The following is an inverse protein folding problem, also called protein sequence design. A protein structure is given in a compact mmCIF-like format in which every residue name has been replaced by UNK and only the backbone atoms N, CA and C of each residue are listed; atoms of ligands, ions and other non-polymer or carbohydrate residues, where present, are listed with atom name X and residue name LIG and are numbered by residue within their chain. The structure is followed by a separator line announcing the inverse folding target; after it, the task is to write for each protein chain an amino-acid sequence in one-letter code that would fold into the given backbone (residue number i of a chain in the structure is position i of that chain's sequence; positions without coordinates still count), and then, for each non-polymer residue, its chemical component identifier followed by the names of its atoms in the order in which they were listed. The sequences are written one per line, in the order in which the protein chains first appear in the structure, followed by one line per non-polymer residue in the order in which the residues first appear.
data_IF_142110461966
#
_entry.id   IF_142110461966
#
_cell.length_a   1.000
_cell.length_b   1.000
_cell.length_c   1.000
_cell.angle_alpha   90.00
_cell.angle_beta   90.00
_cell.angle_gamma   90.00
#
_symmetry.space_group_name_H-M   'P 1'
#
loop_
_entity.id
_entity.type
_entity.pdbx_description
1 polymer ?
#
# COMPACT_ATOMS: atom_id res chain seq x y z
N UNK A 1 -7.91 1.89 -24.12
CA UNK A 1 -6.81 2.79 -23.42
C UNK A 1 -7.84 4.02 -22.69
N UNK A 2 -8.53 4.04 -21.68
CA UNK A 2 -9.18 5.13 -20.70
C UNK A 2 -7.72 5.68 -20.17
N UNK A 3 -7.47 7.38 -20.43
CA UNK A 3 -6.13 7.79 -19.92
C UNK A 3 -6.89 7.93 -18.46
N UNK A 4 -6.06 7.41 -17.59
CA UNK A 4 -5.84 8.05 -16.20
C UNK A 4 -5.65 9.25 -16.03
N UNK A 5 -6.77 9.81 -15.51
CA UNK A 5 -6.32 11.12 -14.82
C UNK A 5 -5.42 11.16 -13.77
N UNK A 6 -4.42 11.25 -14.12
CA UNK A 6 -2.98 11.46 -13.43
C UNK A 6 -3.13 12.13 -12.23
N UNK A 7 -3.20 11.68 -10.82
CA UNK A 7 -2.65 12.64 -9.81
C UNK A 7 -1.54 13.35 -10.49
N UNK A 8 -2.05 14.66 -10.60
CA UNK A 8 -0.84 15.76 -11.36
C UNK A 8 0.75 15.71 -10.47
N UNK A 9 1.40 15.21 -10.61
CA UNK A 9 2.88 15.09 -9.82
C UNK A 9 3.12 16.60 -9.88
N UNK A 10 2.77 17.78 -10.79
CA UNK A 10 2.91 19.20 -10.49
C UNK A 10 1.81 19.64 -8.94
N UNK A 11 1.13 19.21 -8.59
CA UNK A 11 0.91 19.05 -7.22
C UNK A 11 2.10 19.70 -6.18
N UNK A 12 2.96 18.82 -6.34
CA UNK A 12 3.70 18.81 -5.05
C UNK A 12 5.25 19.68 -5.74
N UNK A 13 5.24 19.74 -6.88
CA UNK A 13 6.39 20.15 -7.69
C UNK A 13 7.45 19.19 -7.86
N UNK A 14 6.87 17.83 -7.95
CA UNK A 14 7.85 16.32 -8.15
C UNK A 14 8.20 16.26 -9.29
N UNK A 15 7.64 17.49 -10.75
CA UNK A 15 8.04 17.07 -11.94
C UNK A 15 9.20 18.16 -11.97
N UNK A 16 9.28 19.22 -11.42
CA UNK A 16 10.40 20.13 -11.50
C UNK A 16 11.72 19.27 -10.84
N UNK A 17 11.86 18.71 -10.06
CA UNK A 17 12.83 17.99 -9.52
C UNK A 17 13.20 16.41 -10.26
N UNK A 18 12.46 16.10 -11.20
CA UNK A 18 13.01 15.12 -11.93
C UNK A 18 13.67 15.93 -12.98
N UNK A 19 13.77 16.99 -13.20
CA UNK A 19 14.46 17.62 -13.76
C UNK A 19 15.52 18.22 -13.76
N UNK A 20 15.71 18.18 -12.44
CA UNK A 20 16.83 18.65 -11.99
C UNK A 20 18.01 18.04 -11.46
N UNK A 21 17.86 16.95 -11.75
CA UNK A 21 19.02 15.62 -11.74
C UNK A 21 19.46 15.27 -13.13
N UNK A 22 20.89 15.36 -13.17
CA UNK A 22 21.50 14.44 -14.36
C UNK A 22 21.33 13.17 -14.38
N UNK A 23 20.81 12.52 -13.77
CA UNK A 23 20.28 11.28 -14.11
C UNK A 23 18.92 11.12 -13.66
N UNK A 24 18.06 10.64 -15.01
CA UNK A 24 16.29 10.29 -14.66
C UNK A 24 15.90 9.82 -13.41
N UNK A 25 15.49 10.34 -12.27
CA UNK A 25 15.79 9.71 -11.29
C UNK A 25 13.83 8.76 -11.46
N UNK A 26 13.71 7.57 -10.62
CA UNK A 26 12.39 6.84 -10.89
C UNK A 26 11.49 7.49 -10.08
N UNK A 27 9.97 7.61 -10.54
CA UNK A 27 9.14 8.26 -10.25
C UNK A 27 8.91 7.32 -8.67
N UNK A 28 8.83 6.09 -8.42
CA UNK A 28 9.11 5.73 -7.32
C UNK A 28 10.44 6.07 -6.00
N UNK A 29 11.49 6.21 -6.45
CA UNK A 29 12.38 6.92 -5.73
C UNK A 29 11.75 8.24 -5.26
N UNK A 30 10.64 9.22 -5.68
CA UNK A 30 10.74 10.38 -5.72
C UNK A 30 9.29 10.43 -4.38
N UNK A 31 8.49 9.46 -4.73
CA UNK A 31 7.41 9.15 -3.86
C UNK A 31 7.77 8.81 -2.54
N UNK A 32 8.99 7.85 -2.37
CA UNK A 32 9.17 7.21 -1.19
C UNK A 32 10.41 8.44 -0.35
N UNK A 33 11.25 9.58 -1.19
CA UNK A 33 11.54 10.34 -0.74
C UNK A 33 10.54 11.78 0.07
N UNK A 34 9.50 11.73 -0.11
CA UNK A 34 8.35 12.68 0.96
C UNK A 34 8.48 12.39 1.79
N UNK A 35 9.08 10.88 2.58
CA UNK A 35 8.60 10.33 3.83
C UNK A 35 10.07 10.20 4.67
N UNK A 36 9.72 10.03 5.51
CA UNK A 36 10.87 9.52 6.84
C UNK A 36 10.61 8.29 7.96
N UNK A 37 11.32 7.70 7.92
CA UNK A 37 11.56 6.30 8.57
C UNK A 37 11.45 6.52 9.95
N UNK A 38 10.57 6.13 10.94
CA UNK A 38 10.98 6.34 11.91
C UNK A 38 12.01 5.96 12.77
N UNK A 39 12.73 4.97 12.39
CA UNK A 39 13.75 4.10 13.52
C UNK A 39 14.90 4.70 13.04
N UNK A 40 15.36 5.73 14.06
CA UNK A 40 16.08 6.75 14.37
C UNK A 40 17.78 6.17 13.90
N UNK A 41 18.18 4.33 13.81
CA UNK A 41 18.95 3.85 12.93
C UNK A 41 19.10 3.87 11.63
N UNK A 42 17.55 3.88 11.17
CA UNK A 42 17.85 4.17 9.40
C UNK A 42 17.55 5.51 9.28
N UNK A 43 18.50 6.03 8.88
CA UNK A 43 18.75 7.54 8.39
C UNK A 43 17.75 7.18 6.88
N UNK A 44 16.71 8.07 6.89
CA UNK A 44 16.27 8.65 5.52
C UNK A 44 14.96 8.15 5.11
N UNK A 45 14.50 8.08 3.64
CA UNK A 45 13.35 7.19 3.16
C UNK A 45 12.90 6.12 3.20
N UNK A 46 12.16 5.83 3.24
CA UNK A 46 11.36 4.27 3.35
C UNK A 46 12.00 3.52 2.19
N UNK A 47 13.00 2.64 2.73
CA UNK A 47 13.26 1.08 1.44
C UNK A 47 12.24 0.75 0.54
N UNK A 48 12.45 0.58 -0.69
CA UNK A 48 11.77 0.04 -1.51
C UNK A 48 11.06 -1.58 -0.65
N UNK A 49 12.03 -2.25 -0.94
CA UNK A 49 12.18 -3.63 -0.27
C UNK A 49 10.85 -3.91 0.85
N UNK A 50 11.56 -2.43 1.94
CA UNK A 50 10.62 -2.70 3.06
C UNK A 50 9.34 -2.23 3.24
N UNK A 51 8.69 -1.31 1.66
CA UNK A 51 7.39 -1.28 1.55
C UNK A 51 7.21 -2.47 1.08
N UNK A 52 7.49 -2.85 -0.21
CA UNK A 52 6.91 -4.53 -0.32
C UNK A 52 6.98 -5.40 0.68
N UNK A 53 7.47 -5.61 1.71
CA UNK A 53 7.16 -6.25 2.63
C UNK A 53 6.17 -5.78 3.56
N UNK A 54 5.64 -4.89 3.98
CA UNK A 54 4.82 -4.49 5.00
C UNK A 54 3.50 -4.44 4.09
N UNK A 55 3.07 -3.90 2.61
CA UNK A 55 1.45 -4.39 2.01
C UNK A 55 1.72 -5.28 1.58
N UNK A 56 2.75 -6.43 1.17
CA UNK A 56 2.52 -7.60 0.66
C UNK A 56 1.96 -8.60 2.18
N UNK A 57 3.20 -8.46 3.43
CA UNK A 57 2.54 -9.24 4.37
C UNK A 57 1.10 -8.65 5.22
N UNK A 58 0.67 -7.22 5.23
CA UNK A 58 -0.47 -7.38 5.34
C UNK A 58 -1.32 -7.13 4.42
N UNK A 59 -1.11 -7.88 3.10
CA UNK A 59 -2.05 -8.17 2.13
C UNK A 59 -2.92 -9.74 2.34
N UNK A 60 -1.48 -10.66 2.96
CA UNK A 60 -1.65 -12.05 3.17
C UNK A 60 -2.28 -12.28 4.75
N UNK A 61 -2.37 -11.10 5.22
CA UNK A 61 -3.23 -11.05 6.47
C UNK A 61 -4.46 -11.02 6.01
N UNK A 62 -4.76 -10.37 5.65
CA UNK A 62 -6.31 -9.58 5.48
C UNK A 62 -6.68 -11.11 4.55
N UNK A 63 -6.54 -11.52 3.78
CA UNK A 63 -7.08 -12.62 3.28
C UNK A 63 -7.50 -14.02 4.36
N UNK A 64 -6.27 -14.33 5.06
CA UNK A 64 -6.12 -15.19 6.28
C UNK A 64 -7.54 -14.39 7.15
N UNK A 65 -7.43 -13.15 7.60
CA UNK A 65 -8.57 -12.83 7.62
C UNK A 65 -10.15 -13.25 7.37
N UNK A 66 -9.90 -12.81 6.41
CA UNK A 66 -11.63 -13.04 5.81
C UNK A 66 -11.61 -14.06 5.43
N UNK A 67 -10.68 -15.13 5.38
CA UNK A 67 -11.38 -17.00 5.57
C UNK A 67 -11.49 -17.65 6.92
N UNK A 68 -11.21 -16.61 7.92
CA UNK A 68 -11.25 -17.39 8.98
C UNK A 68 -13.01 -16.23 9.65
N UNK A 69 -13.67 -15.31 8.54
CA UNK A 69 -14.79 -14.37 8.82
C UNK A 69 -14.52 -13.24 9.53
N UNK A 70 -13.08 -12.88 9.93
CA UNK A 70 -12.94 -11.49 10.79
C UNK A 70 -12.33 -10.67 9.90
N UNK A 71 -12.48 -9.37 10.35
CA UNK A 71 -11.63 -8.43 10.15
C UNK A 71 -10.42 -8.27 9.99
N UNK A 72 -9.40 -6.89 9.67
CA UNK A 72 -8.45 -6.82 9.65
C UNK A 72 -8.02 -6.17 11.26
N UNK A 73 -8.99 -5.71 11.62
CA UNK A 73 -8.78 -4.50 12.77
C UNK A 73 -10.26 -5.30 13.32
N UNK A 74 -10.50 -5.20 14.45
CA UNK A 74 -11.52 -5.54 15.60
C UNK A 74 -12.39 -4.48 15.64
N UNK A 75 -12.70 -3.03 14.86
CA UNK A 75 -13.23 -2.24 15.20
C UNK A 75 -14.44 -1.79 14.03
N UNK A 76 -14.92 -2.87 13.64
CA UNK A 76 -16.14 -2.30 12.59
C UNK A 76 -17.06 -1.12 12.76
N UNK A 77 -17.23 -0.75 13.92
CA UNK A 77 -17.47 0.74 13.63
C UNK A 77 -17.63 1.80 13.61
N UNK A 78 -15.89 1.79 13.75
CA UNK A 78 -14.83 3.13 13.63
C UNK A 78 -14.73 3.14 12.01
N UNK A 79 -15.23 2.22 11.31
CA UNK A 79 -14.57 2.01 9.73
C UNK A 79 -15.21 3.25 8.69
N UNK A 80 -15.04 3.84 7.81
CA UNK A 80 -16.25 4.85 6.92
C UNK A 80 -16.96 3.74 6.12
N UNK A 81 -17.74 4.31 5.29
CA UNK A 81 -18.39 3.51 4.63
C UNK A 81 -17.44 2.93 3.19
N UNK A 82 -17.19 4.01 2.78
CA UNK A 82 -16.15 3.57 1.67
C UNK A 82 -14.76 2.35 2.09
N UNK A 83 -14.19 2.79 3.49
CA UNK A 83 -13.72 1.28 4.24
C UNK A 83 -14.30 -0.04 4.01
N UNK A 84 -15.69 -0.08 4.66
CA UNK A 84 -16.66 -1.24 4.45
C UNK A 84 -17.02 -1.75 2.85
N UNK A 85 -17.03 -0.62 2.35
CA UNK A 85 -17.10 -1.11 0.57
C UNK A 85 -16.04 -1.60 -0.42
N UNK A 86 -14.88 -1.22 0.47
CA UNK A 86 -13.46 -1.77 -0.01
C UNK A 86 -13.10 -2.98 0.86
N UNK A 87 -13.43 -3.29 1.75
CA UNK A 87 -13.42 -4.61 2.32
C UNK A 87 -14.69 -5.75 1.73
N UNK A 88 -15.34 -5.22 1.71
CA UNK A 88 -16.21 -6.17 1.00
C UNK A 88 -16.23 -6.86 -0.25
N UNK A 89 -15.58 -5.43 -1.15
CA UNK A 89 -14.81 -6.09 -2.04
C UNK A 89 -13.95 -6.97 -2.38
N UNK A 90 -13.01 -6.63 -1.29
CA UNK A 90 -11.86 -7.88 -1.40
C UNK A 90 -12.56 -9.00 -0.55
N UNK A 91 -13.48 -9.32 0.29
CA UNK A 91 -13.67 -10.90 0.01
C UNK A 91 -14.43 -10.91 -0.87
N UNK A 92 -15.43 -10.35 -1.83
CA UNK A 92 -15.53 -10.85 -2.69
C UNK A 92 -14.71 -11.65 -3.84
N UNK A 93 -13.44 -10.77 -4.02
CA UNK A 93 -12.56 -11.28 -5.12
C UNK A 93 -11.76 -12.32 -4.22
N UNK A 94 -11.69 -12.44 -2.69
CA UNK A 94 -11.58 -13.40 -2.17
C UNK A 94 -12.35 -14.73 -2.59
N UNK A 95 -13.34 -14.93 -2.79
CA UNK A 95 -14.25 -15.46 -2.76
C UNK A 95 -14.36 -16.13 -4.16
N UNK A 96 -14.02 -14.96 -4.91
CA UNK A 96 -13.77 -15.41 -6.34
C UNK A 96 -12.48 -15.88 -6.90
N UNK A 97 -11.62 -15.99 -6.13
CA UNK A 97 -10.29 -16.53 -6.50
C UNK A 97 -9.42 -17.25 -5.39
N UNK A 98 -10.23 -18.44 -4.62
CA UNK A 98 -9.79 -19.02 -3.41
C UNK A 98 -8.44 -19.73 -3.58
N UNK A 99 -7.96 -19.86 -4.23
CA UNK A 99 -7.05 -20.84 -4.70
C UNK A 99 -5.63 -20.18 -4.78
N UNK A 100 -5.75 -19.15 -5.83
CA UNK A 100 -4.63 -18.42 -6.15
C UNK A 100 -4.55 -17.82 -4.85
N UNK A 101 -5.58 -17.02 -3.81
CA UNK A 101 -5.22 -16.06 -3.05
C UNK A 101 -4.84 -16.83 -1.66
N UNK A 102 -5.46 -18.36 -1.64
CA UNK A 102 -4.71 -19.34 -0.44
C UNK A 102 -3.33 -20.09 -0.67
N UNK A 103 -2.61 -19.98 -1.56
CA UNK A 103 -1.19 -20.39 -1.87
C UNK A 103 -0.33 -19.37 -1.98
N UNK A 104 -1.17 -17.86 -2.34
CA UNK A 104 -0.03 -16.57 -1.97
C UNK A 104 0.11 -16.41 -0.20
N UNK A 105 -1.37 -16.51 0.33
CA UNK A 105 -1.45 -16.01 1.79
C UNK A 105 -0.94 -17.41 3.07
N UNK A 106 -0.49 -18.25 2.22
CA UNK A 106 0.23 -19.11 3.63
C UNK A 106 1.63 -18.65 3.44
N UNK A 107 1.72 -18.74 5.18
CA UNK A 107 2.89 -18.21 5.93
C UNK A 107 3.96 -19.46 6.08
N UNK A 108 4.41 -20.05 4.91
CA UNK A 108 5.50 -21.39 5.51
C UNK A 108 7.06 -20.22 5.66
N UNK A 109 6.62 -19.96 7.38
CA UNK A 109 7.68 -19.16 8.04
C UNK A 109 7.60 -20.77 9.49
N UNK A 110 7.85 -21.96 8.64
CA UNK A 110 8.75 -22.87 9.61
C UNK A 110 9.78 -22.12 10.25
N UNK A 111 10.27 -21.88 11.34
CA UNK A 111 12.27 -21.93 11.75
C UNK A 111 12.50 -22.69 10.89
N UNK A 112 13.46 -22.24 10.15
CA UNK A 112 14.50 -23.52 9.74
C UNK A 112 15.14 -24.19 11.02
N UNK A 113 14.69 -25.28 10.98
CA UNK A 113 15.65 -26.37 11.86
C UNK A 113 16.88 -26.74 10.82
N UNK A 114 17.82 -26.07 10.86
CA UNK A 114 19.10 -26.53 10.18
C UNK A 114 19.20 -27.79 10.18
N UNK A 115 18.53 -28.78 9.14
CA UNK A 115 19.04 -29.84 8.73
C UNK A 115 18.66 -30.24 7.20
N UNK A 116 20.22 -30.36 6.62
CA UNK A 116 20.28 -30.34 4.84
C UNK A 116 20.31 -29.71 4.10
N UNK A 117 21.02 -29.60 3.00
CA UNK A 117 21.45 -28.88 1.63
C UNK A 117 20.13 -29.04 0.77
N UNK A 118 18.95 -28.39 0.99
CA UNK A 118 18.12 -29.49 -0.28
C UNK A 118 17.98 -28.34 -1.11
N UNK A 119 17.83 -28.05 -2.58
CA UNK A 119 17.81 -26.94 -3.27
C UNK A 119 16.58 -25.97 -2.75
N UNK A 120 16.29 -24.93 -3.74
CA UNK A 120 15.67 -23.63 -3.31
C UNK A 120 14.51 -24.25 -3.60
N UNK A 121 13.70 -24.26 -2.95
CA UNK A 121 12.18 -24.65 -3.56
C UNK A 121 11.51 -22.73 -3.43
N UNK A 122 10.83 -22.76 -4.10
CA UNK A 122 9.55 -21.47 -4.15
C UNK A 122 9.73 -20.65 -2.99
N UNK A 123 9.72 -21.15 -1.57
CA UNK A 123 9.06 -20.77 -0.50
C UNK A 123 9.73 -20.11 0.51
N UNK A 124 11.29 -19.79 0.45
CA UNK A 124 12.22 -19.54 1.15
C UNK A 124 12.93 -18.21 1.11
N UNK A 125 12.82 -17.39 -0.06
CA UNK A 125 13.24 -16.23 0.11
C UNK A 125 13.07 -15.10 1.11
N UNK A 126 13.91 -15.00 1.90
CA UNK A 126 13.86 -14.18 3.19
C UNK A 126 13.75 -13.28 2.46
N UNK A 127 13.45 -12.19 1.19
CA UNK A 127 13.70 -11.18 0.80
C UNK A 127 12.59 -10.62 -0.01
N UNK A 128 12.27 -9.90 0.11
CA UNK A 128 11.10 -9.23 -0.59
C UNK A 128 11.36 -8.62 -1.94
N UNK A 129 12.69 -9.27 -2.58
CA UNK A 129 12.91 -8.40 -3.86
C UNK A 129 12.15 -8.79 -5.33
N UNK A 130 12.87 -8.55 -5.79
CA UNK A 130 11.89 -8.24 -7.28
C UNK A 130 11.20 -9.66 -7.77
N UNK A 131 12.28 -10.78 -7.51
CA UNK A 131 11.61 -12.04 -7.83
C UNK A 131 10.52 -12.50 -7.37
N UNK A 132 10.69 -12.46 -6.05
CA UNK A 132 9.84 -12.61 -4.96
C UNK A 132 8.42 -12.13 -5.40
N UNK A 133 8.47 -10.76 -5.44
CA UNK A 133 7.68 -10.20 -6.33
C UNK A 133 6.31 -9.96 -7.23
N UNK A 134 7.44 -10.83 -8.63
CA UNK A 134 6.94 -11.28 -9.81
C UNK A 134 6.06 -12.44 -9.35
N UNK A 135 6.49 -13.11 -8.70
CA UNK A 135 5.75 -14.18 -8.23
C UNK A 135 4.43 -14.34 -7.27
N UNK A 136 4.79 -13.69 -6.71
CA UNK A 136 3.62 -13.22 -5.47
C UNK A 136 2.09 -12.41 -6.83
N UNK A 137 2.92 -11.33 -7.84
CA UNK A 137 1.44 -10.90 -8.58
C UNK A 137 1.48 -11.16 -9.51
N UNK A 138 2.44 -12.35 -9.82
CA UNK A 138 1.65 -13.25 -11.45
C UNK A 138 0.37 -13.05 -11.63
N UNK A 139 -0.57 -13.88 -10.85
CA UNK A 139 -1.63 -14.01 -10.81
C UNK A 139 -3.16 -12.89 -10.65
N UNK A 140 -3.44 -12.86 -12.15
CA UNK A 140 -4.48 -11.25 -12.03
C UNK A 140 -5.39 -11.21 -10.58
N UNK A 141 -6.02 -12.39 -10.12
CA UNK A 141 -6.82 -12.52 -9.26
C UNK A 141 -5.98 -11.78 -7.66
N UNK A 142 -5.23 -12.02 -7.39
CA UNK A 142 -3.98 -11.46 -6.51
C UNK A 142 -3.58 -10.21 -6.73
N UNK A 143 -3.55 -9.82 -8.08
CA UNK A 143 -3.48 -8.58 -8.17
C UNK A 143 -4.68 -7.91 -7.96
N UNK A 144 -6.14 -8.40 -8.52
CA UNK A 144 -7.67 -7.84 -7.51
C UNK A 144 -7.84 -7.54 -6.44
N UNK A 145 -7.53 -8.47 -5.95
CA UNK A 145 -7.37 -8.42 -4.78
C UNK A 145 -6.45 -7.87 -3.54
N UNK A 146 -5.22 -8.00 -4.04
CA UNK A 146 -4.51 -6.63 -3.91
C UNK A 146 -4.87 -4.80 -3.42
N UNK A 147 -5.14 -4.80 -5.28
CA UNK A 147 -5.60 -3.70 -5.15
C UNK A 147 -7.11 -3.15 -4.29
N UNK A 148 -7.95 -3.96 -3.76
CA UNK A 148 -8.95 -3.47 -2.77
C UNK A 148 -8.21 -3.31 -1.28
N UNK A 149 -7.19 -4.32 -1.35
CA UNK A 149 -6.85 -4.09 0.12
C UNK A 149 -6.03 -2.57 0.25
N UNK A 150 -5.35 -2.05 -0.77
CA UNK A 150 -4.80 -1.31 -0.78
C UNK A 150 -6.03 0.22 -0.63
N UNK A 151 -6.52 0.01 -1.58
CA UNK A 151 -7.71 0.46 -1.34
C UNK A 151 -8.66 0.70 0.25
N UNK A 152 -8.38 -0.31 0.72
CA UNK A 152 -9.14 -0.67 1.99
C UNK A 152 -8.42 0.26 3.19
N UNK A 153 -7.21 0.01 3.18
CA UNK A 153 -6.45 0.78 4.05
C UNK A 153 -6.06 1.99 4.18
N UNK A 154 -6.23 2.78 2.86
CA UNK A 154 -6.47 3.88 2.47
C UNK A 154 -7.55 4.60 2.65
N UNK A 155 -8.92 4.18 2.38
CA UNK A 155 -10.42 4.55 2.50
C UNK A 155 -10.70 5.79 4.00
N UNK A 156 -9.45 5.45 4.75
CA UNK A 156 -9.76 6.55 6.03
C UNK A 156 -8.42 7.19 5.54
N UNK A 157 -8.31 8.57 4.92
CA UNK A 157 -6.73 9.11 4.40
C UNK A 157 -6.66 10.02 5.99
N UNK A 158 -5.94 9.15 7.03
CA UNK A 158 -5.36 9.36 8.04
C UNK A 158 -3.94 9.70 8.21
N UNK A 159 -2.94 10.10 8.23
CA UNK A 159 -2.02 10.56 8.06
C UNK A 159 -1.29 10.05 9.34
N UNK A 160 -2.13 10.02 10.44
CA UNK A 160 -1.45 9.05 11.96
C UNK A 160 -1.37 7.70 11.53
N UNK A 161 -2.67 7.42 11.37
CA UNK A 161 -3.08 5.66 11.10
C UNK A 161 -2.04 5.54 10.49
N UNK A 162 -1.94 5.81 8.87
CA UNK A 162 -1.01 5.36 7.97
C UNK A 162 0.87 5.61 8.09
N UNK A 163 1.18 6.32 8.91
CA UNK A 163 2.41 6.23 9.81
C UNK A 163 2.25 5.42 10.61
N UNK A 164 1.70 4.90 11.28
CA UNK A 164 2.30 3.39 12.50
C UNK A 164 1.95 2.43 11.42
N UNK A 165 1.02 2.28 10.62
CA UNK A 165 0.62 0.67 10.24
C UNK A 165 2.13 0.62 9.03
N UNK A 166 2.27 1.98 8.38
CA UNK A 166 3.55 1.32 7.36
C UNK A 166 5.06 1.79 8.13
N UNK A 167 5.12 2.59 9.27
CA UNK A 167 6.45 2.55 10.03
C UNK A 167 7.36 4.02 9.68
N UNK A 168 6.37 5.12 9.01
CA UNK A 168 6.88 6.36 8.20
C UNK A 168 6.41 7.29 8.38
N UNK A 169 6.91 9.04 8.72
CA UNK A 169 6.01 9.81 8.54
C UNK A 169 6.32 10.79 7.35
N UNK A 170 4.78 11.11 6.95
CA UNK A 170 4.89 12.47 6.30
C UNK A 170 5.56 13.90 6.08
N UNK A 171 5.76 14.31 7.55
CA UNK A 171 6.06 15.75 7.83
C UNK A 171 6.57 15.03 9.55
N UNK A 172 7.28 15.74 10.08
CA UNK A 172 8.47 15.64 11.36
C UNK A 172 7.68 16.29 12.24
N UNK A 173 6.43 17.21 12.47
CA UNK A 173 5.40 17.79 13.60
C UNK A 173 4.53 17.08 13.73
N UNK A 174 4.10 16.28 13.62
CA UNK A 174 2.75 15.66 13.44
C UNK A 174 1.57 16.34 13.19
N UNK A 175 1.90 17.71 12.77
CA UNK A 175 0.94 18.65 12.20
C UNK A 175 0.94 18.74 10.81
N UNK A 176 -0.19 17.54 10.37
CA UNK A 176 -0.83 17.29 9.31
C UNK A 176 -1.53 18.59 8.41
N UNK A 177 -1.48 18.83 7.35
CA UNK A 177 -1.17 19.64 6.58
C UNK A 177 -2.26 18.93 5.31
N UNK A 178 -2.48 19.74 4.47
CA UNK A 178 -2.74 19.37 2.80
C UNK A 178 -1.81 18.34 1.62
N UNK A 179 -0.58 18.93 2.20
CA UNK A 179 0.43 18.59 1.87
C UNK A 179 0.92 16.82 2.07
N UNK A 180 0.42 16.42 3.09
CA UNK A 180 0.47 15.20 3.68
C UNK A 180 -0.39 14.27 3.49
N UNK A 181 -1.54 15.18 2.70
CA UNK A 181 -2.52 14.43 2.59
C UNK A 181 -2.66 13.61 0.87
N UNK A 182 -1.86 14.72 0.18
CA UNK A 182 -0.85 14.39 -1.46
C UNK A 182 -0.24 13.50 -1.20
N UNK A 183 0.79 13.56 0.09
CA UNK A 183 2.00 12.47 0.10
C UNK A 183 1.56 11.19 -0.16
N UNK A 184 0.51 11.53 0.95
CA UNK A 184 -0.19 9.87 1.20
C UNK A 184 -1.09 9.14 0.18
N UNK A 185 -1.17 10.23 -0.81
CA UNK A 185 -2.00 9.64 -2.37
C UNK A 185 -1.23 9.42 -3.14
N UNK A 186 0.45 10.04 -3.55
CA UNK A 186 0.76 9.68 -4.52
C UNK A 186 1.65 8.27 -3.72
N UNK A 187 1.72 7.63 -2.18
CA UNK A 187 2.06 6.62 -1.79
C UNK A 187 0.92 5.61 -2.05
N UNK A 188 -0.82 6.03 -2.15
CA UNK A 188 -1.41 5.02 -2.45
C UNK A 188 -1.05 4.39 -4.10
N UNK A 189 -1.28 5.35 -4.59
CA UNK A 189 -1.07 5.09 -6.37
C UNK A 189 0.29 4.58 -6.35
N UNK A 190 1.62 4.85 -5.88
CA UNK A 190 2.38 4.01 -5.89
C UNK A 190 2.25 2.28 -5.34
N UNK A 191 1.93 2.04 -4.28
CA UNK A 191 1.46 0.88 -3.66
C UNK A 191 0.28 0.10 -4.79
N UNK A 192 -0.44 0.97 -5.50
CA UNK A 192 -1.10 0.07 -6.30
C UNK A 192 -0.66 0.06 -7.61
N UNK A 193 -0.31 1.09 -8.20
CA UNK A 193 -0.05 0.71 -9.68
C UNK A 193 1.58 0.98 -10.15
N UNK A 194 2.62 1.48 -9.60
CA UNK A 194 3.81 1.64 -9.60
C UNK A 194 4.89 0.49 -9.29
N UNK A 195 4.57 -0.11 -7.95
CA UNK A 195 5.26 -1.61 -7.25
C UNK A 195 5.01 -2.56 -8.87
N UNK A 196 3.68 -2.56 -9.33
CA UNK A 196 2.81 -3.69 -10.15
C UNK A 196 4.24 -3.19 -11.11
N UNK A 197 4.09 -2.16 -12.00
CA UNK A 197 4.17 -1.80 -12.91
C UNK A 197 6.00 -1.62 -12.97
N UNK A 198 7.00 -1.49 -11.69
CA UNK A 198 8.32 -1.82 -11.43
C UNK A 198 8.76 -3.65 -11.59
N UNK A 199 7.35 -3.82 -11.59
CA UNK A 199 8.19 -5.46 -11.63
C UNK A 199 7.34 -5.89 -13.46
N UNK A 200 6.93 -5.25 -14.39
CA UNK A 200 6.73 -5.40 -15.78
C UNK A 200 5.59 -6.73 -15.72
N UNK A 201 4.56 -6.32 -14.89
CA UNK A 201 3.25 -6.29 -14.75
C UNK A 201 2.52 -5.34 -14.62
N UNK A 202 0.99 -5.70 -15.52
CA UNK A 202 -0.09 -4.74 -15.53
C UNK A 202 -0.70 -4.69 -14.13
N UNK A 203 -1.32 -3.54 -13.81
CA UNK A 203 -2.17 -3.22 -12.34
C UNK A 203 -3.41 -3.59 -12.51
N UNK A 204 -4.16 -3.83 -11.41
CA UNK A 204 -5.38 -4.59 -11.98
C UNK A 204 -6.25 -3.15 -11.25
N UNK A 205 -7.43 -2.94 -12.09
CA UNK A 205 -8.18 -1.77 -11.64
C UNK A 205 -9.53 -2.06 -11.83
N UNK A 206 -11.06 -2.06 -11.44
CA UNK A 206 -12.00 -2.06 -11.49
C UNK A 206 -12.49 -1.07 -12.53
N UNK A 207 -13.87 -1.59 -13.57
CA UNK A 207 -13.74 -1.51 -14.36
C UNK A 207 -14.58 0.72 -14.66
N UNK A 208 -14.76 0.80 -13.36
CA UNK A 208 -14.77 2.14 -12.73
C UNK A 208 -14.13 2.59 -11.55
N UNK A 209 -13.24 3.29 -11.58
CA UNK A 209 -12.49 3.98 -10.24
C UNK A 209 -12.13 5.11 -10.33
N UNK A 210 -12.37 6.10 -8.85
CA UNK A 210 -12.24 7.39 -8.54
C UNK A 210 -11.20 7.37 -8.09
N UNK A 211 -9.67 8.29 -8.61
CA UNK A 211 -8.69 8.07 -8.46
C UNK A 211 -8.52 8.90 -7.05
N UNK A 212 -9.72 10.12 -6.96
CA UNK A 212 -9.41 11.47 -5.95
C UNK A 212 -10.26 11.52 -5.25
N UNK A 213 -11.03 10.69 -4.56
CA UNK A 213 -12.06 10.64 -3.63
C UNK A 213 -11.33 11.09 -1.75
N UNK A 214 -10.41 10.95 -1.54
CA UNK A 214 -9.62 10.82 -0.73
C UNK A 214 -9.14 12.29 0.16
N UNK A 215 -9.60 13.29 -0.45
CA UNK A 215 -8.80 14.77 0.17
C UNK A 215 -9.84 15.35 0.59
N UNK A 216 -10.76 15.02 0.31
CA UNK A 216 -12.45 15.79 0.43
C UNK A 216 -12.53 15.31 2.45
N UNK A 217 -12.30 14.11 2.14
CA UNK A 217 -12.19 13.69 3.73
C UNK A 217 -11.29 13.88 4.86
N UNK A 218 -9.87 14.34 3.91
CA UNK A 218 -9.09 14.86 4.34
C UNK A 218 -9.58 16.03 5.11
N UNK A 219 -10.11 17.10 4.47
CA UNK A 219 -10.43 18.36 4.62
C UNK A 219 -11.67 18.51 5.45
N UNK A 220 -12.39 17.77 5.72
CA UNK A 220 -13.62 17.34 6.55
C UNK A 220 -13.30 16.74 7.91
N UNK A 221 -11.90 16.21 7.89
CA UNK A 221 -11.77 15.61 10.00
C UNK A 221 -11.06 16.64 10.16
N UNK A 222 -10.00 17.60 9.18
CA UNK A 222 -9.31 18.64 9.82
C UNK A 222 -10.12 19.21 10.23
N UNK A 223 -11.26 19.90 9.89
CA UNK A 223 -11.82 21.18 10.33
C UNK A 223 -12.57 20.57 11.68
N UNK A 224 -13.03 18.91 11.52
CA UNK A 224 -13.99 18.12 13.12
C UNK A 224 -12.15 18.11 14.29
N UNK A 225 -11.33 18.04 14.01
CA UNK A 225 -10.43 17.90 15.21
C UNK A 225 -9.84 18.72 15.77
N UNK A 226 -9.90 20.19 14.69
CA UNK A 226 -9.78 21.38 15.70
C UNK A 226 -11.05 22.35 16.03
N UNK A 227 -12.46 21.83 15.92
CA UNK A 227 -13.47 22.94 16.22
C UNK A 227 -13.76 21.96 17.40
N UNK A 228 -13.23 20.53 17.95
CA UNK A 228 -14.11 19.83 19.25
C UNK A 228 -13.24 20.54 20.58
N UNK A 229 -12.46 21.51 20.42
CA UNK A 229 -11.68 22.07 21.42
C UNK A 229 -12.52 23.42 21.76
N UNK A 230 -12.94 23.47 21.84
CA UNK A 230 -14.01 24.82 22.59
C UNK A 230 -15.40 24.04 23.73
#
# INVERSE_FOLDING_TARGET
MKEIASIDLKALDLQSQMNEFSRKVKEETLIRSLFTSFKPQIKGHPKKEYLRCKLIRGHKRANRKIKKGKLLYNNQKEMSERGKQNWQSLINVHLKHPNALDSVSRTLFEPIKFKTKSKPTIETSRSFNTDFCKRYFADVGVRESYYYYIEYIFSDLDPEELSKYLGFTCCPDQKHNLDCAYKWLLMKRYANQIIIQDLRLEPWFPESFDLLPPIDDFLCNSFRKYNNLC
#
